data_IF_415992287492
#
_entry.id   IF_415992287492
#
_cell.length_a   1.000
_cell.length_b   1.000
_cell.length_c   1.000
_cell.angle_alpha   90.00
_cell.angle_beta   90.00
_cell.angle_gamma   90.00
#
_symmetry.space_group_name_H-M   'P 1'
#
loop_
_entity.id
_entity.type
_entity.pdbx_description
1 polymer ?
#
# COMPACT_ATOMS: atom_id res chain seq x y z
N UNK A 1 -55.34 -64.81 -34.15
CA UNK A 1 -54.12 -64.08 -34.54
C UNK A 1 -54.41 -62.70 -35.75
N UNK A 2 -54.69 -61.42 -35.40
CA UNK A 2 -53.19 -60.70 -35.22
C UNK A 2 -53.51 -59.00 -35.49
N UNK A 3 -54.06 -58.41 -34.27
CA UNK A 3 -53.95 -56.91 -35.12
C UNK A 3 -54.21 -56.19 -33.87
N UNK A 4 -53.37 -56.32 -32.15
CA UNK A 4 -53.26 -55.11 -31.48
C UNK A 4 -52.06 -54.70 -31.46
N UNK A 5 -51.38 -53.44 -31.00
CA UNK A 5 -50.24 -52.93 -30.74
C UNK A 5 -49.50 -52.07 -31.52
N UNK A 6 -50.09 -51.04 -32.47
CA UNK A 6 -48.73 -50.49 -33.12
C UNK A 6 -48.91 -48.86 -32.69
N UNK A 7 -50.04 -48.01 -31.47
CA UNK A 7 -50.21 -46.70 -31.50
C UNK A 7 -49.76 -46.14 -30.07
N UNK A 8 -48.90 -47.22 -29.34
CA UNK A 8 -48.37 -46.23 -28.05
C UNK A 8 -46.96 -45.29 -28.19
N UNK A 9 -46.69 -45.26 -29.62
CA UNK A 9 -44.78 -45.16 -28.96
C UNK A 9 -44.25 -43.77 -29.54
N UNK A 10 -45.34 -43.41 -29.90
CA UNK A 10 -44.81 -41.43 -30.60
C UNK A 10 -45.12 -40.58 -29.95
N UNK A 11 -45.40 -40.90 -28.48
CA UNK A 11 -45.94 -39.83 -27.39
C UNK A 11 -45.13 -39.21 -26.01
N UNK A 12 -44.08 -40.35 -26.26
CA UNK A 12 -42.68 -40.33 -25.30
C UNK A 12 -41.49 -39.22 -25.60
N UNK A 13 -40.79 -38.92 -26.74
CA UNK A 13 -39.79 -38.01 -26.78
C UNK A 13 -39.79 -36.79 -26.54
N UNK A 14 -41.18 -36.28 -26.28
CA UNK A 14 -41.31 -34.68 -26.47
C UNK A 14 -41.41 -34.15 -24.85
N UNK A 15 -41.63 -35.22 -24.24
CA UNK A 15 -41.77 -34.78 -22.36
C UNK A 15 -40.60 -34.86 -21.70
N UNK A 16 -39.49 -35.44 -22.10
CA UNK A 16 -38.12 -35.48 -21.45
C UNK A 16 -37.15 -34.09 -22.00
N UNK A 17 -37.30 -33.18 -22.88
CA UNK A 17 -36.48 -32.54 -23.39
C UNK A 17 -37.11 -31.20 -22.84
N UNK A 18 -38.58 -30.91 -21.99
CA UNK A 18 -38.75 -29.73 -21.69
C UNK A 18 -38.46 -29.91 -19.51
N UNK A 19 -37.87 -30.97 -19.11
CA UNK A 19 -37.83 -30.56 -18.09
C UNK A 19 -36.23 -30.35 -18.00
N UNK A 20 -34.79 -30.70 -18.47
CA UNK A 20 -33.55 -30.44 -19.00
C UNK A 20 -33.73 -28.47 -18.55
N UNK A 21 -34.80 -27.68 -18.97
CA UNK A 21 -34.42 -26.20 -19.17
C UNK A 21 -34.76 -25.69 -18.17
N UNK A 22 -35.13 -26.29 -16.70
CA UNK A 22 -34.98 -25.54 -15.24
C UNK A 22 -33.40 -25.59 -15.05
N UNK A 23 -32.58 -24.91 -15.44
CA UNK A 23 -31.22 -24.41 -15.43
C UNK A 23 -31.20 -23.31 -13.98
N UNK A 24 -31.71 -23.36 -12.95
CA UNK A 24 -31.63 -22.20 -12.23
C UNK A 24 -30.13 -21.29 -11.97
N UNK A 25 -30.07 -19.65 -12.44
CA UNK A 25 -29.15 -19.50 -12.25
C UNK A 25 -28.22 -19.38 -10.28
N UNK A 26 -27.08 -20.33 -10.49
CA UNK A 26 -26.72 -20.24 -9.40
C UNK A 26 -25.96 -19.57 -9.39
N UNK A 27 -26.78 -18.27 -8.38
CA UNK A 27 -25.78 -17.12 -7.67
C UNK A 27 -24.81 -17.71 -6.89
N UNK A 28 -23.44 -17.46 -7.60
CA UNK A 28 -22.36 -17.71 -6.87
C UNK A 28 -21.99 -16.70 -5.47
N UNK A 29 -23.00 -16.74 -4.15
CA UNK A 29 -23.22 -15.92 -3.34
C UNK A 29 -20.96 -16.30 -2.67
N UNK A 30 -20.64 -14.89 -3.16
CA UNK A 30 -19.21 -14.80 -2.74
C UNK A 30 -19.40 -13.98 -1.22
N UNK A 31 -19.98 -15.54 -0.60
CA UNK A 31 -19.32 -15.00 1.46
C UNK A 31 -17.88 -14.87 1.09
N UNK A 32 -17.73 -13.96 1.54
CA UNK A 32 -16.11 -12.96 2.48
C UNK A 32 -16.31 -13.09 3.15
N UNK A 33 -15.36 -14.06 3.89
CA UNK A 33 -15.05 -14.57 5.43
C UNK A 33 -14.57 -13.47 5.61
N UNK A 34 -15.34 -12.92 6.65
CA UNK A 34 -14.64 -11.00 7.44
C UNK A 34 -13.48 -11.98 8.34
N UNK A 35 -12.50 -12.07 7.54
CA UNK A 35 -11.56 -12.95 8.18
C UNK A 35 -11.12 -11.17 9.06
N UNK A 36 -10.72 -11.61 10.55
CA UNK A 36 -10.03 -10.40 10.95
C UNK A 36 -8.89 -9.82 10.24
N UNK A 37 -8.60 -8.91 10.36
CA UNK A 37 -7.63 -8.13 9.78
C UNK A 37 -6.26 -8.43 10.54
N UNK A 38 -5.52 -9.26 10.46
CA UNK A 38 -4.33 -9.25 11.31
C UNK A 38 -3.73 -7.96 10.86
N UNK A 39 -3.43 -7.40 11.82
CA UNK A 39 -1.96 -5.99 11.30
C UNK A 39 -0.78 -6.42 10.57
N UNK A 40 -0.71 -6.13 10.08
CA UNK A 40 0.40 -6.70 8.71
C UNK A 40 1.45 -5.95 9.39
N UNK A 41 2.52 -5.71 9.95
CA UNK A 41 3.68 -5.12 10.58
C UNK A 41 4.03 -4.36 9.50
N UNK A 42 4.03 -2.55 9.81
CA UNK A 42 4.51 -2.05 8.85
C UNK A 42 5.36 -2.58 7.34
N UNK A 43 6.47 -3.05 7.72
CA UNK A 43 7.75 -3.86 7.17
C UNK A 43 7.33 -5.00 6.01
N UNK A 44 5.87 -5.45 6.51
CA UNK A 44 5.42 -6.77 5.35
C UNK A 44 4.57 -6.42 4.69
N UNK A 45 3.65 -5.15 4.20
CA UNK A 45 2.76 -4.91 3.39
C UNK A 45 3.60 -5.19 2.22
N UNK A 46 2.86 -5.58 1.15
CA UNK A 46 3.33 -5.62 -0.14
C UNK A 46 3.25 -4.70 -0.88
N UNK A 47 4.46 -3.94 -1.80
CA UNK A 47 4.96 -3.03 -2.65
C UNK A 47 3.76 -3.29 -3.60
N UNK A 48 2.47 -2.75 -3.45
CA UNK A 48 1.78 -2.66 -4.13
C UNK A 48 1.82 -1.55 -5.19
N UNK A 49 1.05 -1.70 -7.01
CA UNK A 49 1.55 -0.37 -7.53
C UNK A 49 0.47 0.53 -7.27
N UNK A 50 0.75 2.35 -6.88
CA UNK A 50 -0.72 2.89 -6.67
C UNK A 50 -2.04 2.82 -7.78
N UNK A 51 -1.46 2.41 -8.84
CA UNK A 51 -2.43 2.44 -10.18
C UNK A 51 -2.95 1.23 -10.40
N UNK A 52 -2.82 0.36 -9.74
CA UNK A 52 -3.78 -0.84 -9.39
C UNK A 52 -5.40 -0.49 -9.12
N UNK A 53 -5.72 1.03 -8.00
CA UNK A 53 -6.66 1.19 -7.89
C UNK A 53 -7.41 2.09 -8.62
N UNK A 54 -7.08 2.58 -9.66
CA UNK A 54 -7.67 3.15 -10.58
C UNK A 54 -8.77 2.46 -11.28
N UNK A 55 -8.72 1.25 -11.75
CA UNK A 55 -10.41 0.89 -12.16
C UNK A 55 -11.36 -0.03 -11.15
N UNK A 56 -11.36 0.95 -9.61
CA UNK A 56 -12.41 0.63 -8.56
C UNK A 56 -13.29 1.14 -9.24
N UNK A 57 -14.72 0.26 -9.07
CA UNK A 57 -15.97 1.03 -9.41
C UNK A 57 -16.10 2.39 -7.90
N UNK A 58 -16.27 3.91 -8.71
CA UNK A 58 -16.32 4.54 -8.04
C UNK A 58 -17.01 5.85 -8.71
N UNK A 59 -17.83 7.08 -7.97
CA UNK A 59 -18.32 7.78 -8.44
C UNK A 59 -17.73 8.74 -9.29
N UNK A 60 -16.63 9.14 -9.31
CA UNK A 60 -15.86 9.79 -9.95
C UNK A 60 -15.00 9.37 -11.15
N UNK A 61 -15.00 8.22 -11.75
CA UNK A 61 -13.89 7.48 -13.10
C UNK A 61 -13.02 7.56 -12.50
N UNK A 62 -12.18 7.07 -13.77
CA UNK A 62 -10.52 6.50 -13.95
C UNK A 62 -9.80 8.22 -13.22
N UNK A 63 -10.21 9.20 -14.23
CA UNK A 63 -9.29 10.48 -13.79
C UNK A 63 -9.70 10.88 -12.35
N UNK A 64 -10.88 10.75 -11.69
CA UNK A 64 -11.08 11.43 -10.27
C UNK A 64 -10.04 10.54 -9.51
N UNK A 65 -10.32 9.22 -9.59
CA UNK A 65 -9.55 8.26 -8.36
C UNK A 65 -7.54 8.89 -8.97
N UNK A 66 -7.50 9.03 -9.88
CA UNK A 66 -6.10 9.60 -10.61
C UNK A 66 -5.36 10.65 -9.54
N UNK A 67 -6.46 11.55 -9.88
CA UNK A 67 -5.91 12.87 -9.05
C UNK A 67 -5.90 12.91 -7.30
N UNK A 68 -7.48 12.09 -7.06
CA UNK A 68 -7.56 12.17 -5.51
C UNK A 68 -6.43 11.22 -4.74
N UNK A 69 -6.51 9.98 -5.28
CA UNK A 69 -5.20 8.75 -4.39
C UNK A 69 -4.29 9.20 -4.82
N UNK A 70 -3.94 8.67 -6.24
CA UNK A 70 -2.51 8.33 -6.61
C UNK A 70 -1.69 9.60 -6.85
N UNK A 71 -1.87 10.31 -7.14
CA UNK A 71 -0.84 11.09 -7.02
C UNK A 71 -0.65 12.09 -6.14
N UNK A 72 -1.38 12.22 -5.14
CA UNK A 72 -0.99 12.47 -3.51
C UNK A 72 0.21 11.56 -3.36
N UNK A 73 -0.29 10.38 -3.56
CA UNK A 73 0.56 8.77 -2.84
C UNK A 73 2.16 8.88 -3.47
N UNK A 74 1.96 9.20 -4.57
CA UNK A 74 2.98 9.38 -5.78
C UNK A 74 4.05 10.27 -5.05
N UNK A 75 3.63 11.81 -4.90
CA UNK A 75 3.83 12.52 -4.35
C UNK A 75 4.87 12.28 -2.79
N UNK A 76 4.07 11.99 -2.36
CA UNK A 76 4.58 11.31 -0.42
C UNK A 76 5.37 10.58 -0.48
N UNK A 77 5.23 9.51 -1.78
CA UNK A 77 6.17 8.34 -1.59
C UNK A 77 8.00 8.92 -2.18
N UNK A 78 8.25 10.04 -3.29
CA UNK A 78 8.85 11.04 -3.20
C UNK A 78 9.41 11.60 -2.34
N UNK A 79 8.58 12.62 -1.57
CA UNK A 79 8.78 13.27 -0.37
C UNK A 79 9.35 12.60 0.93
N UNK A 80 9.31 11.28 0.85
CA UNK A 80 9.57 10.37 1.80
C UNK A 80 11.31 9.78 2.03
N UNK A 81 11.07 9.36 0.27
CA UNK A 81 12.70 9.02 0.15
C UNK A 81 13.44 10.05 -0.25
N UNK A 82 13.19 11.36 -0.47
CA UNK A 82 13.97 12.82 -0.37
C UNK A 82 14.74 12.40 1.18
N UNK A 83 13.78 12.76 2.17
CA UNK A 83 13.86 13.11 3.22
C UNK A 83 14.94 11.73 4.34
N UNK A 84 14.39 10.57 3.67
CA UNK A 84 15.51 9.19 3.88
C UNK A 84 17.07 9.74 3.88
N UNK A 85 16.36 10.11 2.43
CA UNK A 85 18.15 10.37 1.96
C UNK A 85 18.97 11.59 2.71
N UNK A 86 18.56 12.18 3.00
CA UNK A 86 19.14 13.94 4.06
C UNK A 86 19.73 13.20 4.91
N UNK A 87 18.61 12.52 5.74
CA UNK A 87 18.75 11.58 6.91
C UNK A 87 19.58 10.52 6.83
N UNK A 88 19.93 10.02 6.12
CA UNK A 88 21.29 9.03 5.55
C UNK A 88 22.45 9.90 5.80
N UNK A 89 22.56 10.84 5.01
CA UNK A 89 23.26 11.99 4.34
C UNK A 89 23.97 12.92 5.96
N UNK A 90 22.92 13.55 6.60
CA UNK A 90 23.66 14.40 8.27
C UNK A 90 23.72 13.19 8.86
N UNK A 91 23.80 12.15 9.20
CA UNK A 91 24.15 10.49 10.06
C UNK A 91 25.90 10.23 9.97
N UNK A 92 25.93 10.40 8.47
CA UNK A 92 27.19 10.54 7.66
C UNK A 92 28.01 11.06 8.13
N UNK A 93 27.33 12.63 7.92
CA UNK A 93 28.46 13.60 8.19
C UNK A 93 28.87 13.92 9.71
N UNK A 94 27.83 13.69 10.97
CA UNK A 94 27.80 13.73 12.00
C UNK A 94 28.75 12.65 12.28
N UNK A 95 28.89 11.26 11.67
CA UNK A 95 29.55 10.55 12.31
C UNK A 95 31.05 10.73 11.71
N UNK A 96 31.13 10.90 10.44
CA UNK A 96 32.30 11.59 9.87
C UNK A 96 33.29 12.64 10.96
N UNK A 97 32.57 13.66 11.33
CA UNK A 97 33.05 14.55 11.82
C UNK A 97 33.33 13.96 13.81
N UNK A 98 32.63 12.88 14.16
CA UNK A 98 32.77 12.04 15.21
C UNK A 98 34.33 11.20 15.41
N UNK A 99 34.61 10.80 14.07
CA UNK A 99 35.58 9.87 13.53
C UNK A 99 36.73 11.07 13.63
N UNK A 100 36.93 12.04 13.12
CA UNK A 100 38.11 13.26 13.71
C UNK A 100 38.02 13.17 15.41
N UNK A 101 39.03 12.77 15.40
CA UNK A 101 39.19 12.81 17.42
C UNK A 101 39.56 14.13 17.83
N UNK A 102 38.43 15.28 18.46
CA UNK A 102 38.73 15.82 18.93
C UNK A 102 39.76 16.97 17.90
N UNK A 103 38.93 17.35 17.08
CA UNK A 103 39.76 18.29 15.83
C UNK A 103 40.55 19.07 17.09
N UNK A 104 42.08 18.66 16.82
CA UNK A 104 43.12 19.24 17.67
C UNK A 104 42.98 20.76 17.46
N UNK A 105 42.52 21.31 18.97
CA UNK A 105 42.20 22.69 18.91
C UNK A 105 43.23 23.37 18.37
N UNK A 106 43.33 24.26 17.19
CA UNK A 106 43.89 24.92 16.65
C UNK A 106 44.74 26.13 17.40
N UNK A 107 45.19 26.31 18.21
CA UNK A 107 45.11 27.42 19.13
C UNK A 107 45.32 28.44 17.84
N UNK A 108 44.31 28.98 17.90
CA UNK A 108 43.57 30.42 17.38
C UNK A 108 44.55 31.16 18.24
N UNK A 109 45.58 31.89 17.16
CA UNK A 109 46.56 32.50 17.83
C UNK A 109 45.60 33.64 18.95
N UNK A 110 46.02 33.54 20.60
CA UNK A 110 45.37 34.37 21.07
C UNK A 110 45.15 36.00 20.87
N UNK A 111 44.27 36.26 20.32
CA UNK A 111 44.14 37.68 20.26
C UNK A 111 44.26 38.20 21.25
N UNK A 112 44.79 38.38 22.55
CA UNK A 112 45.21 39.04 24.26
C UNK A 112 43.64 39.26 24.88
N UNK A 113 42.32 38.89 24.07
CA UNK A 113 40.79 38.58 24.71
C UNK A 113 40.53 37.60 25.05
N UNK A 114 39.48 37.87 26.05
CA UNK A 114 38.95 36.25 26.42
C UNK A 114 37.78 36.27 25.84
N UNK A 115 37.90 34.99 24.82
CA UNK A 115 36.59 34.64 24.14
C UNK A 115 35.44 33.97 24.73
N UNK A 116 34.50 33.65 24.77
CA UNK A 116 33.53 32.21 25.47
C UNK A 116 33.08 31.89 24.43
N UNK A 117 32.55 30.60 24.37
CA UNK A 117 31.14 30.53 23.63
C UNK A 117 30.16 30.66 24.47
N UNK A 118 28.59 31.63 24.41
CA UNK A 118 27.16 31.45 25.16
C UNK A 118 26.54 30.59 24.90
N UNK A 119 27.08 28.73 25.57
CA UNK A 119 26.35 27.70 25.47
C UNK A 119 25.12 28.08 26.00
N UNK A 120 24.18 27.97 25.81
CA UNK A 120 23.02 28.43 26.28
C UNK A 120 22.75 26.49 26.42
N UNK A 121 22.69 25.55 26.10
CA UNK A 121 22.52 24.07 25.94
C UNK A 121 21.81 23.56 27.73
N UNK A 122 22.13 24.64 28.48
CA UNK A 122 21.26 24.01 30.11
C UNK A 122 20.72 24.94 30.17
N UNK A 123 20.26 26.07 28.95
CA UNK A 123 19.03 26.71 29.50
C UNK A 123 17.56 26.23 28.73
N UNK A 124 17.77 25.47 27.72
CA UNK A 124 16.98 24.95 27.01
C UNK A 124 16.90 23.35 27.32
N UNK A 125 17.57 22.97 28.14
CA UNK A 125 17.89 21.66 28.34
C UNK A 125 16.39 21.13 29.31
N UNK A 126 15.23 20.97 28.42
CA UNK A 126 14.24 20.54 29.30
C UNK A 126 14.56 18.97 29.73
N UNK A 127 13.59 18.60 31.26
CA UNK A 127 13.94 17.01 31.39
C UNK A 127 12.91 16.52 30.70
#
# INVERSE_FOLDING_TARGET
MALIQITKWIGLPLLTMAFLMSAESASAQVVRPLAPTQPIPPNKQPVTSPYLNLLRPGRGGVTFEYFRRVRPELEFRRADQMFQGEISNLRTQVSADRVLPQRREIPLGTTGHPTSFLNTSGYFGGR
#
